data_IF_948843322876
#
_entry.id   IF_948843322876
#
_cell.length_a   1.000
_cell.length_b   1.000
_cell.length_c   1.000
_cell.angle_alpha   90.00
_cell.angle_beta   90.00
_cell.angle_gamma   90.00
#
_symmetry.space_group_name_H-M   'P 1'
#
loop_
_entity.id
_entity.type
_entity.pdbx_description
1 polymer ?
#
# COMPACT_ATOMS: atom_id res chain seq x y z
N UNK A 1 -11.38 10.73 -63.27
CA UNK A 1 -10.33 11.27 -62.48
C UNK A 1 -11.55 12.24 -61.03
N UNK A 2 -12.16 11.55 -60.05
CA UNK A 2 -12.72 12.13 -59.46
C UNK A 2 -11.70 11.96 -58.06
N UNK A 3 -11.41 12.96 -57.54
CA UNK A 3 -10.52 12.98 -56.01
C UNK A 3 -11.60 12.96 -55.11
N UNK A 4 -10.99 12.03 -54.32
CA UNK A 4 -11.30 12.28 -52.71
C UNK A 4 -11.18 12.76 -51.93
N UNK A 5 -11.92 13.71 -51.27
CA UNK A 5 -11.09 14.47 -50.02
C UNK A 5 -11.52 13.68 -48.81
N UNK A 6 -9.89 13.75 -48.47
CA UNK A 6 -9.87 13.14 -47.16
C UNK A 6 -10.36 13.63 -45.70
N UNK A 7 -11.18 13.57 -45.22
CA UNK A 7 -11.48 14.25 -43.83
C UNK A 7 -10.26 13.72 -42.89
N UNK A 8 -9.97 15.44 -42.25
CA UNK A 8 -8.87 15.39 -41.20
C UNK A 8 -9.85 14.63 -39.82
N UNK A 9 -9.75 13.64 -39.58
CA UNK A 9 -10.52 12.83 -38.43
C UNK A 9 -9.55 13.47 -37.02
N UNK A 10 -9.95 14.69 -36.23
CA UNK A 10 -9.33 14.97 -35.41
C UNK A 10 -9.33 14.35 -34.04
N UNK A 11 -8.22 13.06 -33.62
CA UNK A 11 -8.20 12.72 -32.67
C UNK A 11 -8.04 13.29 -31.68
N UNK A 12 -9.16 13.50 -30.58
CA UNK A 12 -8.96 14.40 -29.17
C UNK A 12 -8.29 13.25 -28.44
N UNK A 13 -6.72 13.49 -28.35
CA UNK A 13 -5.89 12.86 -27.13
C UNK A 13 -6.83 13.53 -26.29
N UNK A 14 -7.08 12.23 -25.49
CA UNK A 14 -7.63 12.43 -24.00
C UNK A 14 -6.15 12.19 -23.66
N UNK A 15 -6.51 13.49 -22.42
CA UNK A 15 -5.50 13.77 -21.62
C UNK A 15 -5.29 12.97 -20.69
N UNK A 16 -3.46 12.50 -20.80
CA UNK A 16 -2.83 11.26 -19.64
C UNK A 16 -2.40 12.76 -19.20
N UNK A 17 -3.65 12.78 -18.14
CA UNK A 17 -3.05 13.83 -16.43
C UNK A 17 -2.93 13.29 -15.56
N UNK A 18 -1.06 12.83 -15.64
CA UNK A 18 -0.23 13.14 -14.57
C UNK A 18 -0.47 11.77 -13.55
N UNK A 19 -0.02 10.92 -13.73
CA UNK A 19 1.16 9.87 -13.08
C UNK A 19 2.37 10.40 -12.73
N UNK A 20 2.07 11.57 -11.75
CA UNK A 20 3.27 12.92 -11.75
C UNK A 20 4.29 12.03 -10.43
N UNK A 21 4.09 10.80 -9.54
CA UNK A 21 5.05 10.57 -8.81
C UNK A 21 6.27 10.11 -9.02
N UNK A 22 7.17 10.39 -8.23
CA UNK A 22 8.69 10.28 -8.54
C UNK A 22 8.55 9.11 -7.10
N UNK A 23 9.53 7.91 -8.26
CA UNK A 23 9.97 6.75 -7.02
C UNK A 23 11.61 7.34 -6.80
N UNK A 24 11.38 7.50 -4.90
CA UNK A 24 13.13 7.36 -4.53
C UNK A 24 13.28 6.37 -4.50
N UNK A 25 13.89 5.08 -5.33
CA UNK A 25 14.29 4.23 -5.10
C UNK A 25 16.01 4.26 -5.65
N UNK A 26 17.12 3.45 -5.08
CA UNK A 26 18.01 3.00 -5.79
C UNK A 26 18.35 2.63 -7.07
N UNK A 27 19.16 3.09 -7.57
CA UNK A 27 19.42 2.34 -8.86
C UNK A 27 19.65 0.94 -9.01
N UNK A 28 19.00 0.76 -9.83
CA UNK A 28 18.14 -0.94 -9.80
C UNK A 28 17.70 -1.41 -9.02
N UNK A 29 16.96 -0.67 -8.11
CA UNK A 29 15.66 -1.64 -7.39
C UNK A 29 14.24 -1.33 -8.03
N UNK A 30 13.80 -2.40 -8.62
CA UNK A 30 12.35 -2.34 -9.29
C UNK A 30 11.26 -1.58 -8.72
N UNK A 31 10.49 -0.90 -9.36
CA UNK A 31 9.54 -0.04 -8.51
C UNK A 31 8.29 -1.06 -8.08
N UNK A 32 7.18 -0.76 -7.25
CA UNK A 32 6.15 -2.03 -7.32
C UNK A 32 5.29 -2.04 -8.30
N UNK A 33 4.07 -2.64 -8.88
CA UNK A 33 2.99 -3.02 -9.33
C UNK A 33 2.69 -1.65 -9.05
N UNK A 34 1.85 -0.35 -9.79
CA UNK A 34 0.49 -0.41 -10.02
C UNK A 34 -0.12 -0.30 -10.75
N UNK A 35 -1.33 -0.49 -9.76
CA UNK A 35 -3.08 -0.93 -10.57
C UNK A 35 -3.36 -0.24 -11.62
N UNK A 36 -3.72 -0.18 -12.90
CA UNK A 36 -3.76 0.77 -14.30
C UNK A 36 -5.22 1.99 -13.63
N UNK A 37 -5.74 1.18 -12.93
CA UNK A 37 -7.18 2.24 -12.25
C UNK A 37 -7.02 2.87 -11.18
N UNK A 38 -5.98 2.62 -10.89
CA UNK A 38 -5.30 3.67 -9.45
C UNK A 38 -3.61 4.07 -9.47
N UNK A 39 -3.41 4.83 -10.30
CA UNK A 39 -2.06 5.33 -10.87
C UNK A 39 -1.23 6.49 -9.35
N UNK A 40 -0.03 6.15 -9.46
CA UNK A 40 -0.15 7.27 -8.22
C UNK A 40 0.45 8.39 -8.38
N UNK A 41 0.19 9.30 -7.75
CA UNK A 41 0.76 10.85 -7.44
C UNK A 41 0.58 11.24 -6.12
N UNK A 42 1.72 12.13 -6.60
CA UNK A 42 1.95 12.70 -4.93
C UNK A 42 0.85 12.79 -3.80
N UNK A 43 -0.31 13.58 -4.74
CA UNK A 43 -1.52 14.39 -4.28
C UNK A 43 -2.26 12.99 -3.24
N UNK A 44 -2.28 11.90 -4.26
CA UNK A 44 -2.91 10.63 -4.15
C UNK A 44 -2.52 10.10 -2.47
N UNK A 45 -0.84 10.12 -2.74
CA UNK A 45 0.12 9.74 -1.21
C UNK A 45 -0.29 10.65 -0.46
N UNK A 46 -0.21 11.98 -0.21
CA UNK A 46 -0.68 12.70 0.38
C UNK A 46 -2.09 13.14 1.49
N UNK A 47 -2.89 12.43 0.74
CA UNK A 47 -4.50 12.42 1.10
C UNK A 47 -4.28 11.24 1.62
N UNK A 48 -3.78 10.09 1.38
CA UNK A 48 -3.44 8.85 1.82
C UNK A 48 -3.37 8.86 3.11
N UNK A 49 -2.05 9.57 3.42
CA UNK A 49 -1.68 9.60 4.87
C UNK A 49 -2.21 10.40 5.44
N UNK A 50 -3.34 11.87 5.27
CA UNK A 50 -3.95 11.88 5.88
C UNK A 50 -5.17 11.28 6.17
N UNK A 51 -5.57 10.23 5.46
CA UNK A 51 -7.02 9.44 6.00
C UNK A 51 -6.62 8.33 6.61
N UNK A 52 -4.84 7.89 6.49
CA UNK A 52 -4.20 6.69 7.54
C UNK A 52 -4.20 6.71 8.79
N UNK A 53 -4.28 8.05 9.47
CA UNK A 53 -4.15 8.69 10.57
C UNK A 53 -5.63 9.35 11.02
N UNK A 54 -6.57 9.09 10.20
CA UNK A 54 -8.14 9.57 10.56
C UNK A 54 -8.81 8.93 11.36
N UNK A 55 -9.54 9.22 12.44
CA UNK A 55 -10.21 8.37 13.27
C UNK A 55 -11.51 8.27 13.06
N UNK A 56 -11.85 8.89 11.62
CA UNK A 56 -13.27 8.82 11.60
C UNK A 56 -13.81 7.85 10.63
N UNK A 57 -12.56 6.93 10.36
CA UNK A 57 -12.60 5.47 9.54
C UNK A 57 -12.76 4.44 10.54
N UNK A 58 -13.05 4.92 11.65
CA UNK A 58 -13.39 3.89 13.02
C UNK A 58 -15.00 4.23 13.54
N UNK A 59 -15.49 2.74 13.80
CA UNK A 59 -16.99 2.89 14.38
C UNK A 59 -17.26 3.61 16.10
N UNK A 60 -15.46 3.98 16.73
CA UNK A 60 -15.79 4.19 17.84
C UNK A 60 -14.97 6.22 17.37
N UNK A 61 -15.19 6.30 16.15
CA UNK A 61 -14.56 7.89 16.14
C UNK A 61 -12.95 7.80 16.59
N UNK A 62 -12.11 6.60 17.29
CA UNK A 62 -10.88 7.07 18.01
C UNK A 62 -9.97 5.98 17.62
N UNK A 63 -9.87 5.25 16.90
CA UNK A 63 -9.23 4.31 15.93
C UNK A 63 -8.88 5.14 14.59
N UNK A 64 -7.40 4.47 13.87
CA UNK A 64 -7.54 4.89 12.54
C UNK A 64 -5.98 3.38 12.23
N UNK A 65 -5.75 3.59 10.82
CA UNK A 65 -5.27 2.40 10.62
C UNK A 65 -3.80 2.72 10.83
N UNK A 66 -3.33 4.28 11.38
CA UNK A 66 -2.09 4.82 12.66
C UNK A 66 -2.22 4.54 13.73
N UNK A 67 -3.36 3.64 14.37
CA UNK A 67 -3.38 3.36 15.87
C UNK A 67 -2.54 1.93 15.67
N UNK A 68 -2.67 0.94 14.61
CA UNK A 68 -2.31 -0.03 14.56
C UNK A 68 -0.77 -0.38 13.66
N UNK A 69 -0.66 0.36 13.03
CA UNK A 69 0.79 0.57 12.06
C UNK A 69 1.36 1.83 12.21
N UNK A 70 1.63 1.93 13.35
CA UNK A 70 2.65 3.48 14.25
C UNK A 70 4.14 3.59 13.53
N UNK A 71 4.21 4.76 12.93
CA UNK A 71 5.36 4.91 12.17
C UNK A 71 6.28 4.77 12.83
N UNK A 72 6.53 4.74 14.38
CA UNK A 72 7.35 4.79 15.55
C UNK A 72 7.74 3.53 15.55
N UNK A 73 7.26 2.40 15.32
CA UNK A 73 7.38 0.62 15.76
C UNK A 73 7.17 0.85 13.68
N UNK A 74 8.16 1.11 13.13
CA UNK A 74 8.07 0.49 11.86
C UNK A 74 6.77 0.19 11.25
N UNK A 75 5.82 0.70 11.32
CA UNK A 75 4.24 0.45 10.93
C UNK A 75 3.66 -0.97 11.76
N UNK A 76 3.99 -1.27 12.71
CA UNK A 76 3.64 -2.04 13.52
C UNK A 76 3.44 -1.49 15.02
N UNK A 77 2.19 -2.09 16.14
CA UNK A 77 1.87 -1.90 17.05
C UNK A 77 2.29 -2.52 18.27
N UNK A 78 3.87 -3.00 18.19
CA UNK A 78 4.42 -3.92 18.51
C UNK A 78 3.94 -4.79 20.17
N UNK A 79 2.67 -5.16 19.28
CA UNK A 79 1.77 -6.18 20.32
C UNK A 79 2.29 -7.79 20.09
N UNK A 80 1.85 -8.88 20.70
CA UNK A 80 2.18 -10.64 19.78
C UNK A 80 0.47 -10.29 19.14
N UNK A 81 -0.58 -9.69 19.90
CA UNK A 81 -1.67 -9.43 18.89
C UNK A 81 -2.34 -8.31 19.29
N UNK A 82 -2.71 -7.90 17.85
CA UNK A 82 -3.75 -6.63 18.05
C UNK A 82 -4.41 -6.25 18.74
N UNK A 83 -5.34 -5.00 19.01
CA UNK A 83 -6.21 -4.75 19.31
C UNK A 83 -7.17 -3.86 18.74
N UNK A 84 -8.73 -4.22 18.24
CA UNK A 84 -9.30 -3.38 17.67
C UNK A 84 -9.73 -2.07 18.21
N UNK A 85 -10.58 -1.32 17.54
CA UNK A 85 -11.13 -0.15 17.77
C UNK A 85 -12.02 0.04 19.04
N UNK A 86 -12.65 -1.03 19.06
CA UNK A 86 -13.75 -1.76 20.28
C UNK A 86 -13.25 -2.67 21.44
N UNK A 87 -11.55 -2.80 21.40
CA UNK A 87 -10.74 -3.34 22.47
C UNK A 87 -10.58 -4.59 22.32
N UNK A 88 -11.35 -5.79 21.53
CA UNK A 88 -11.17 -6.87 21.43
C UNK A 88 -9.80 -7.42 21.00
N UNK A 89 -9.43 -8.29 21.28
CA UNK A 89 -8.08 -8.81 20.87
C UNK A 89 -7.98 -9.35 19.62
N UNK A 90 -7.58 -9.41 18.72
CA UNK A 90 -7.48 -9.90 17.42
C UNK A 90 -6.47 -11.74 17.38
N UNK A 91 -6.28 -12.13 16.46
CA UNK A 91 -6.11 -13.49 16.23
C UNK A 91 -4.35 -13.75 15.66
N UNK A 92 -4.27 -12.29 15.84
CA UNK A 92 -2.58 -12.30 15.24
C UNK A 92 -2.23 -11.26 15.16
N UNK A 93 -0.77 -10.85 14.99
CA UNK A 93 -0.48 -9.76 15.02
C UNK A 93 -0.63 -8.82 14.16
N UNK A 94 -0.24 -7.45 14.08
CA UNK A 94 -0.39 -5.84 12.89
C UNK A 94 0.98 -6.20 12.30
N UNK A 95 0.96 -6.75 10.83
CA UNK A 95 1.42 -6.93 10.09
C UNK A 95 2.48 -5.09 10.04
N UNK A 96 3.80 -5.15 9.41
CA UNK A 96 4.47 -4.04 9.03
C UNK A 96 3.75 -3.44 7.17
N UNK A 97 3.54 -2.43 7.04
CA UNK A 97 2.96 -1.83 6.06
C UNK A 97 4.38 -1.45 5.36
N UNK A 98 5.07 -1.59 5.65
CA UNK A 98 6.55 -1.11 4.73
C UNK A 98 7.13 -2.18 3.84
N UNK A 99 7.51 -1.73 2.30
CA UNK A 99 7.39 -2.59 1.28
C UNK A 99 6.34 -3.61 1.29
N UNK A 100 4.72 -3.85 1.52
CA UNK A 100 3.74 -4.35 1.39
C UNK A 100 3.17 -4.05 -0.16
N UNK A 101 3.72 -2.96 -0.59
CA UNK A 101 3.62 -2.94 -1.92
C UNK A 101 4.18 -3.88 -3.16
N UNK A 102 5.42 -4.62 -2.74
CA UNK A 102 5.72 -5.96 -3.33
C UNK A 102 4.85 -7.00 -3.09
N UNK A 103 4.17 -7.17 -1.89
CA UNK A 103 3.76 -8.45 -2.04
C UNK A 103 3.12 -8.85 -2.88
N UNK A 104 3.07 -10.24 -2.94
CA UNK A 104 2.30 -10.82 -3.88
C UNK A 104 0.64 -11.16 -3.11
N UNK A 105 0.44 -11.21 -1.97
CA UNK A 105 -0.68 -11.03 -1.33
C UNK A 105 -0.27 -10.42 -0.06
N UNK A 106 -2.01 -10.43 0.50
CA UNK A 106 -1.92 -9.45 1.99
C UNK A 106 -2.73 -10.39 2.89
N UNK A 107 -2.26 -9.69 4.43
CA UNK A 107 -2.61 -10.14 5.24
C UNK A 107 -2.18 -11.54 5.49
N UNK A 108 -2.74 -12.76 6.36
CA UNK A 108 -1.75 -13.62 7.08
C UNK A 108 -2.47 -14.70 6.99
N UNK A 109 -3.58 -15.12 6.04
CA UNK A 109 -4.81 -16.18 5.70
C UNK A 109 -4.80 -15.97 4.18
N UNK A 110 -5.44 -15.33 3.97
CA UNK A 110 -5.87 -15.77 2.40
C UNK A 110 -5.09 -14.88 1.48
N UNK A 111 -4.89 -16.06 0.82
CA UNK A 111 -4.02 -16.08 -0.43
C UNK A 111 -4.63 -15.54 -1.78
N UNK A 112 -6.31 -15.21 -1.74
CA UNK A 112 -6.88 -14.50 -2.56
C UNK A 112 -6.97 -12.80 -2.45
N UNK A 113 -6.68 -12.31 -1.55
CA UNK A 113 -6.33 -10.98 -0.98
C UNK A 113 -4.77 -10.37 -1.86
N UNK A 114 -5.05 -9.78 -3.07
CA UNK A 114 -3.63 -10.01 -4.23
C UNK A 114 -3.36 -8.15 -4.31
N UNK A 115 -4.90 -7.51 -3.75
CA UNK A 115 -4.20 -6.03 -3.81
C UNK A 115 -4.57 -5.28 -2.63
N UNK A 116 -3.82 -4.12 -2.55
CA UNK A 116 -3.85 -3.11 -1.52
C UNK A 116 -5.24 -2.57 -1.23
N UNK A 117 -5.46 -2.66 -2.15
CA UNK A 117 -7.08 -1.48 -2.63
C UNK A 117 -7.56 -2.91 -1.79
N UNK A 118 -8.42 -4.07 -2.00
CA UNK A 118 -8.93 -5.20 -1.43
C UNK A 118 -8.57 -5.24 -0.16
N UNK A 119 -7.22 -5.37 0.41
CA UNK A 119 -7.00 -5.38 1.42
C UNK A 119 -7.37 -4.10 2.78
N UNK A 120 -7.60 -3.16 2.34
CA UNK A 120 -7.89 -1.87 2.99
C UNK A 120 -9.61 -2.03 3.20
N UNK A 121 -10.28 -2.70 2.30
CA UNK A 121 -11.57 -3.08 2.92
C UNK A 121 -11.66 -4.32 3.96
N UNK A 122 -10.92 -5.00 4.65
CA UNK A 122 -10.71 -6.06 4.86
C UNK A 122 -10.97 -5.28 7.10
N UNK A 123 -9.77 -4.42 6.88
CA UNK A 123 -9.93 -3.85 8.49
C UNK A 123 -10.90 -3.00 8.24
N UNK A 124 -11.48 -1.93 7.38
CA UNK A 124 -12.60 -0.96 7.64
C UNK A 124 -13.99 -1.96 7.89
N UNK A 125 -14.01 -3.03 7.40
CA UNK A 125 -15.70 -3.67 7.68
C UNK A 125 -15.63 -4.89 8.14
N UNK A 126 -13.97 -5.44 8.96
CA UNK A 126 -14.35 -6.58 9.95
C UNK A 126 -14.91 -6.36 11.09
N UNK A 127 -15.74 -7.02 11.68
CA UNK A 127 -16.69 -7.20 12.62
C UNK A 127 -16.58 -8.25 13.90
N UNK A 128 -15.50 -9.31 13.29
CA UNK A 128 -15.49 -10.53 14.15
C UNK A 128 -13.51 -11.34 14.01
N UNK A 129 -12.72 -10.68 15.01
CA UNK A 129 -13.28 -9.48 16.04
C UNK A 129 -12.80 -7.82 15.24
N UNK A 130 -13.75 -7.26 15.46
CA UNK A 130 -13.77 -5.60 15.25
C UNK A 130 -12.15 -5.16 14.44
N UNK A 131 -11.74 -4.57 13.56
CA UNK A 131 -10.40 -3.86 13.58
C UNK A 131 -11.32 -2.06 13.70
N UNK A 132 -11.26 -1.48 12.90
CA UNK A 132 -12.17 -0.29 12.15
C UNK A 132 -13.64 -0.67 12.46
N UNK A 133 -14.22 -1.34 12.22
CA UNK A 133 -15.57 -1.92 11.80
C UNK A 133 -16.82 -1.10 11.36
N UNK A 134 -16.89 -0.08 10.40
CA UNK A 134 -17.39 0.58 9.74
C UNK A 134 -18.71 -0.40 9.07
N UNK A 135 -19.79 0.07 9.03
CA UNK A 135 -21.10 -0.10 8.65
C UNK A 135 -21.64 0.68 7.48
N UNK A 136 -22.52 0.36 6.43
CA UNK A 136 -22.83 1.29 5.32
C UNK A 136 -23.09 2.74 5.38
N UNK A 137 -23.98 2.62 6.71
CA UNK A 137 -24.62 4.28 7.32
C UNK A 137 -23.27 5.06 7.84
N UNK A 138 -22.13 3.87 8.52
CA UNK A 138 -21.04 5.17 9.13
C UNK A 138 -20.12 5.98 7.56
N UNK A 139 -19.98 4.48 6.99
CA UNK A 139 -19.50 5.15 5.68
C UNK A 139 -20.18 6.31 5.19
N UNK A 140 -21.54 6.19 4.76
CA UNK A 140 -22.14 7.31 4.13
C UNK A 140 -22.23 8.52 5.36
N UNK A 141 -21.80 8.34 6.76
CA UNK A 141 -21.33 9.79 7.43
C UNK A 141 -20.15 10.18 6.92
N UNK A 142 -19.07 9.20 6.90
CA UNK A 142 -17.97 9.55 6.72
C UNK A 142 -17.78 10.21 5.58
N UNK A 143 -18.46 9.95 4.65
CA UNK A 143 -18.40 10.76 3.33
C UNK A 143 -19.06 12.35 3.09
N UNK A 144 -19.96 12.28 4.02
CA UNK A 144 -20.41 13.52 4.28
C UNK A 144 -19.32 14.27 5.33
N UNK A 145 -18.59 14.05 6.05
CA UNK A 145 -17.87 14.65 6.96
C UNK A 145 -17.03 14.89 6.10
N UNK A 146 -16.31 14.33 5.21
CA UNK A 146 -15.14 14.56 4.35
C UNK A 146 -15.33 15.44 3.29
N UNK A 147 -16.65 15.82 3.02
CA UNK A 147 -17.28 17.03 1.91
C UNK A 147 -17.20 18.06 2.12
N UNK A 148 -17.46 18.28 3.86
CA UNK A 148 -17.72 19.32 4.66
C UNK A 148 -16.39 19.91 5.68
N UNK A 149 -15.30 18.69 5.15
CA UNK A 149 -13.76 19.28 5.78
C UNK A 149 -13.45 19.69 5.04
N UNK A 150 -13.10 20.75 4.87
CA UNK A 150 -12.63 22.11 3.31
C UNK A 150 -11.08 21.32 3.56
N UNK A 151 -10.52 21.29 4.28
CA UNK A 151 -8.78 20.88 4.33
C UNK A 151 -9.37 19.52 3.54
N UNK A 152 -9.92 18.45 4.22
CA UNK A 152 -9.90 17.12 3.41
C UNK A 152 -10.06 16.93 1.73
N UNK A 153 -11.71 17.99 1.64
CA UNK A 153 -12.08 18.16 0.46
C UNK A 153 -11.08 18.90 -0.83
N UNK A 154 -10.23 19.19 -0.38
CA UNK A 154 -9.13 20.00 -0.99
C UNK A 154 -8.38 18.93 -1.60
N UNK A 155 -7.63 18.27 -0.36
CA UNK A 155 -7.12 17.17 -1.08
C UNK A 155 -7.34 16.24 -1.68
N UNK A 156 -8.63 16.06 -1.84
CA UNK A 156 -9.76 14.81 -2.56
C UNK A 156 -9.89 15.72 -3.85
N UNK A 157 -10.20 16.56 -4.30
CA UNK A 157 -10.26 17.40 -5.05
C UNK A 157 -8.43 17.63 -6.46
N UNK A 158 -7.76 17.37 -5.38
CA UNK A 158 -6.00 17.14 -5.88
C UNK A 158 -5.95 15.74 -6.35
N UNK A 159 -6.30 15.22 -5.49
CA UNK A 159 -5.94 13.79 -5.70
C UNK A 159 -6.74 13.29 -7.06
N UNK A 160 -8.15 13.43 -7.20
CA UNK A 160 -8.79 12.81 -7.74
C UNK A 160 -9.27 14.31 -8.82
N UNK A 161 -8.74 15.04 -10.00
CA UNK A 161 -8.96 16.36 -10.74
C UNK A 161 -10.73 16.07 -11.40
N UNK A 162 -10.80 15.08 -11.71
CA UNK A 162 -11.80 14.69 -12.34
C UNK A 162 -13.13 14.33 -11.35
N UNK A 163 -13.23 14.47 -10.24
CA UNK A 163 -14.14 13.79 -9.42
C UNK A 163 -14.44 15.00 -8.48
N UNK A 164 -16.42 14.66 -9.15
CA UNK A 164 -17.53 15.96 -8.26
C UNK A 164 -17.71 15.47 -7.39
N UNK A 165 -18.10 16.34 -6.60
CA UNK A 165 -18.40 16.20 -5.24
C UNK A 165 -19.67 15.24 -4.86
N UNK A 166 -20.58 14.98 -5.74
CA UNK A 166 -21.83 14.02 -5.83
C UNK A 166 -21.06 12.85 -6.37
N UNK A 167 -19.69 12.66 -6.87
CA UNK A 167 -19.41 11.06 -7.37
C UNK A 167 -18.02 10.91 -6.55
N UNK A 168 -17.84 11.44 -4.67
CA UNK A 168 -16.97 10.84 -4.00
C UNK A 168 -18.04 9.73 -3.16
N UNK A 169 -17.12 8.76 -3.51
CA UNK A 169 -17.73 7.27 -2.82
C UNK A 169 -16.27 6.81 -2.09
N UNK A 170 -16.54 5.77 -1.43
CA UNK A 170 -15.44 4.71 -0.84
C UNK A 170 -14.19 4.27 -1.36
N UNK A 171 -14.13 3.80 -2.80
CA UNK A 171 -13.28 3.81 -3.54
C UNK A 171 -12.12 4.96 -3.58
N UNK A 172 -12.38 6.44 -3.65
CA UNK A 172 -11.52 7.13 -3.55
C UNK A 172 -10.36 7.16 -1.96
N UNK A 173 -11.32 6.92 -1.09
CA UNK A 173 -10.42 6.78 0.12
C UNK A 173 -9.65 5.48 0.12
N UNK A 174 -10.10 4.35 -0.34
CA UNK A 174 -9.28 3.54 -0.30
C UNK A 174 -8.12 3.51 -1.66
N UNK A 175 -8.31 4.17 -2.29
CA UNK A 175 -7.25 4.51 -3.85
C UNK A 175 -6.28 5.08 -3.08
N UNK A 176 -6.69 6.11 -2.05
CA UNK A 176 -5.61 7.31 -1.34
C UNK A 176 -4.77 6.74 -0.76
N UNK A 177 -5.60 5.37 0.23
CA UNK A 177 -4.93 4.73 1.35
C UNK A 177 -4.12 3.92 0.57
N UNK A 178 -4.43 3.01 -0.26
CA UNK A 178 -3.50 2.53 -0.80
C UNK A 178 -2.47 3.19 -1.84
N UNK A 179 -2.53 4.33 -2.27
CA UNK A 179 -1.32 4.90 -2.71
C UNK A 179 -0.21 5.32 -1.60
N UNK A 180 -1.02 5.73 -0.41
CA UNK A 180 0.09 5.80 0.73
C UNK A 180 0.72 4.52 0.93
N UNK A 181 0.58 3.70 1.20
CA UNK A 181 1.17 2.79 1.51
C UNK A 181 1.73 2.29 0.69
N UNK A 182 1.33 1.71 -0.50
CA UNK A 182 2.27 1.52 -1.51
C UNK A 182 3.68 2.91 -1.54
N UNK A 183 4.01 3.76 -1.05
CA UNK A 183 4.65 4.92 -1.45
C UNK A 183 5.20 4.83 -0.19
N UNK A 184 5.24 3.95 0.97
CA UNK A 184 5.97 3.23 2.16
C UNK A 184 7.05 2.55 1.66
N UNK A 185 8.31 2.43 0.87
CA UNK A 185 9.23 2.15 -0.01
C UNK A 185 10.73 2.33 0.90
N UNK A 186 10.90 1.57 1.36
CA UNK A 186 12.32 1.43 2.06
C UNK A 186 13.60 0.61 1.77
N UNK A 187 13.90 1.42 0.86
CA UNK A 187 15.42 0.56 0.55
C UNK A 187 16.88 1.15 0.39
N UNK A 188 17.05 1.32 1.86
CA UNK A 188 17.98 2.47 2.28
C UNK A 188 18.76 1.64 3.70
N UNK A 189 18.42 0.47 3.86
CA UNK A 189 19.18 -0.51 5.08
C UNK A 189 20.84 -0.65 4.96
N UNK A 190 21.48 -1.01 5.84
CA UNK A 190 22.85 -1.49 5.79
C UNK A 190 23.37 -2.90 4.63
N UNK A 191 21.75 -3.40 4.64
CA UNK A 191 21.82 -4.67 3.57
C UNK A 191 21.79 -3.82 2.30
N UNK A 192 20.56 -3.09 2.21
CA UNK A 192 20.60 -2.64 0.37
C UNK A 192 21.93 -1.81 0.26
N UNK A 193 22.48 -0.94 1.08
CA UNK A 193 23.66 -0.01 0.60
C UNK A 193 24.67 -1.10 0.20
N UNK A 194 25.00 -2.19 1.05
CA UNK A 194 26.01 -2.95 0.79
C UNK A 194 25.52 -4.12 -0.14
N UNK A 195 24.29 -4.53 -0.70
CA UNK A 195 24.42 -5.00 -1.91
C UNK A 195 23.90 -4.18 -3.66
N UNK A 196 22.99 -3.65 -3.27
CA UNK A 196 22.68 -2.33 -4.76
C UNK A 196 24.24 -0.89 -4.66
N UNK A 197 24.40 -0.37 -3.91
CA UNK A 197 25.38 0.72 -3.51
C UNK A 197 27.07 0.46 -3.77
N UNK A 198 27.10 -0.65 -3.48
CA UNK A 198 28.74 -1.05 -3.42
C UNK A 198 29.21 -0.81 -2.10
N UNK A 199 28.93 -0.28 -0.99
CA UNK A 199 29.61 -0.12 0.04
C UNK A 199 29.70 -0.92 1.36
N UNK A 200 30.71 -0.66 2.09
CA UNK A 200 31.00 -2.20 3.26
C UNK A 200 30.17 -1.65 4.11
N UNK A 201 29.04 -1.78 4.12
CA UNK A 201 28.10 -1.21 5.65
C UNK A 201 27.60 -2.39 6.56
N UNK A 202 28.07 -3.97 5.94
CA UNK A 202 28.11 -4.80 7.00
C UNK A 202 28.93 -4.98 7.90
N UNK A 203 28.89 -5.57 9.36
CA UNK A 203 30.00 -5.69 9.96
C UNK A 203 30.52 -7.43 9.75
N UNK A 204 31.60 -7.81 9.83
CA UNK A 204 31.73 -9.52 10.25
C UNK A 204 30.52 -10.42 10.43
N UNK A 205 30.10 -9.70 11.60
CA UNK A 205 29.08 -11.26 11.75
C UNK A 205 27.94 -10.54 11.24
N UNK A 206 27.74 -9.38 10.70
CA UNK A 206 26.18 -9.79 9.70
C UNK A 206 26.96 -10.02 8.51
N UNK A 207 27.98 -10.18 7.99
CA UNK A 207 28.40 -10.65 6.77
C UNK A 207 28.46 -12.48 6.62
N UNK A 208 28.78 -12.62 7.74
CA UNK A 208 28.55 -14.15 8.34
C UNK A 208 27.23 -15.02 8.35
N UNK A 209 26.13 -14.08 8.95
CA UNK A 209 24.89 -14.72 8.96
C UNK A 209 24.38 -14.08 7.81
N UNK A 210 24.62 -13.32 6.70
CA UNK A 210 24.30 -13.57 5.41
C UNK A 210 24.73 -14.69 4.87
N UNK A 211 25.62 -15.22 4.38
CA UNK A 211 25.98 -16.37 4.42
C UNK A 211 25.22 -17.58 4.66
N UNK A 212 24.99 -17.39 6.09
CA UNK A 212 24.16 -18.81 6.49
C UNK A 212 22.98 -18.49 5.52
N UNK A 213 21.98 -17.30 6.41
CA UNK A 213 20.87 -17.39 5.93
C UNK A 213 20.64 -17.14 4.06
N UNK A 214 21.55 -17.11 3.51
CA UNK A 214 21.53 -17.44 2.12
C UNK A 214 22.17 -19.19 1.52
N UNK A 215 22.63 -19.70 2.77
CA UNK A 215 23.38 -21.06 2.54
C UNK A 215 22.37 -22.15 1.98
N UNK A 216 22.20 -23.23 0.94
CA UNK A 216 21.71 -24.20 0.92
C UNK A 216 21.31 -25.23 2.43
N UNK A 217 21.65 -24.84 2.85
CA UNK A 217 22.31 -25.50 4.49
C UNK A 217 21.10 -25.14 5.41
N UNK A 218 20.62 -23.84 5.58
CA UNK A 218 19.41 -23.48 6.28
C UNK A 218 18.31 -23.20 5.43
N UNK A 219 18.37 -23.00 3.80
CA UNK A 219 17.57 -22.67 3.44
C UNK A 219 16.68 -21.07 3.61
N UNK A 220 16.74 -20.37 4.29
CA UNK A 220 16.34 -19.51 4.91
C UNK A 220 15.60 -18.90 3.18
N UNK A 221 16.15 -18.25 1.96
CA UNK A 221 16.17 -17.37 1.12
C UNK A 221 14.98 -18.38 0.36
N UNK A 222 14.53 -19.39 0.75
CA UNK A 222 13.75 -20.69 -0.15
C UNK A 222 12.15 -19.84 -0.06
N UNK A 223 11.90 -19.44 1.16
CA UNK A 223 10.66 -18.67 1.27
C UNK A 223 10.78 -17.00 1.89
N UNK A 224 12.18 -16.55 2.21
CA UNK A 224 12.58 -15.29 2.49
C UNK A 224 12.99 -14.38 1.63
N UNK A 225 12.49 -14.51 0.46
CA UNK A 225 13.65 -14.59 -0.89
C UNK A 225 13.81 -13.53 -1.57
N UNK A 226 14.40 -12.55 -2.53
CA UNK A 226 14.35 -11.56 -3.15
C UNK A 226 15.21 -10.28 -2.45
N UNK A 227 14.73 -9.20 -3.17
CA UNK A 227 15.30 -7.83 -2.55
C UNK A 227 15.06 -7.68 -1.46
N UNK A 228 12.94 -7.97 -1.29
CA UNK A 228 12.85 -7.87 0.13
C UNK A 228 12.30 -8.55 1.51
N UNK A 229 12.86 -9.78 1.14
CA UNK A 229 13.64 -10.71 2.21
C UNK A 229 12.33 -11.36 2.74
N UNK A 230 11.63 -11.31 1.71
CA UNK A 230 9.69 -12.05 2.19
C UNK A 230 9.89 -13.07 2.00
N UNK A 231 7.92 -12.87 1.58
CA UNK A 231 7.29 -14.21 0.98
C UNK A 231 6.34 -13.52 -0.67
N UNK A 232 6.36 -14.49 -1.25
CA UNK A 232 6.59 -14.08 -3.14
C UNK A 232 6.38 -12.87 -3.09
N UNK A 233 7.54 -11.79 -3.96
CA UNK A 233 7.80 -10.79 -4.25
C UNK A 233 7.51 -10.57 -5.79
N UNK A 234 6.40 -9.00 -5.60
CA UNK A 234 6.03 -8.56 -7.03
C UNK A 234 6.76 -7.55 -7.55
N UNK A 235 7.21 -7.07 -8.53
CA UNK A 235 7.52 -5.91 -9.19
C UNK A 235 7.18 -5.65 -10.45
N UNK A 236 7.56 -4.13 -11.06
CA UNK A 236 8.00 -4.30 -12.68
C UNK A 236 8.56 -4.99 -13.42
N UNK A 237 9.46 -5.58 -12.94
CA UNK A 237 10.39 -6.58 -13.05
C UNK A 237 9.75 -8.09 -13.35
N UNK A 238 8.96 -8.43 -12.22
CA UNK A 238 8.49 -9.68 -11.82
C UNK A 238 7.07 -9.54 -11.25
N UNK A 239 6.28 -9.52 -12.63
CA UNK A 239 4.68 -8.78 -12.29
C UNK A 239 3.77 -10.24 -11.39
N UNK A 240 4.18 -11.45 -12.29
CA UNK A 240 3.79 -12.79 -12.88
C UNK A 240 3.91 -13.68 -11.47
N UNK A 241 4.46 -13.36 -10.52
CA UNK A 241 4.52 -14.24 -9.18
C UNK A 241 3.55 -14.38 -8.42
N UNK A 242 2.44 -16.12 -8.46
CA UNK A 242 1.83 -16.35 -7.73
C UNK A 242 1.64 -16.22 -6.25
N UNK A 243 0.96 -16.07 -5.37
CA UNK A 243 0.99 -15.68 -3.98
C UNK A 243 1.13 -17.58 -3.63
N UNK A 244 2.42 -17.52 -2.37
CA UNK A 244 2.56 -19.11 -2.13
C UNK A 244 2.47 -18.46 -0.31
N UNK A 245 1.52 -19.31 0.17
CA UNK A 245 1.69 -18.84 1.77
C UNK A 245 2.09 -20.72 2.48
N UNK A 246 2.84 -19.92 3.30
CA UNK A 246 3.05 -20.65 4.61
C UNK A 246 2.83 -20.46 5.52
N UNK A 247 1.86 -21.44 5.73
CA UNK A 247 1.01 -21.19 7.39
C UNK A 247 2.13 -21.47 8.01
N UNK A 248 2.69 -20.64 9.04
CA UNK A 248 3.54 -20.94 10.18
C UNK A 248 2.74 -20.30 11.27
#
# INVERSE_FOLDING_TARGET
MIRAALGAAWLISAATALADYRWNLPPGFPEPPVPADNPMSDAKVVLGEALFSDPRLSVTGAYSCASCHRPDLAFTDGLPTAVGATGQRHRRNTPSVFNAAYNASFGWADPNTTTLEAQHLIPMFNTDPVELGLNEEQVARLLDQLVTDQRIYRQLRGAFPELDRQVLGLQHIVQALASYVRSLVVANSAFDRYLFFDEDTLTAAAKTGMRLFFSERLGCALCHASFNLSGPVRSTLTPGVEPVFHNT
#
